data_IF_848560523151
#
_entry.id   IF_848560523151
#
_cell.length_a   1.000
_cell.length_b   1.000
_cell.length_c   1.000
_cell.angle_alpha   90.00
_cell.angle_beta   90.00
_cell.angle_gamma   90.00
#
_symmetry.space_group_name_H-M   'P 1'
#
loop_
_entity.id
_entity.type
_entity.pdbx_description
1 polymer ?
#
# COMPACT_ATOMS: atom_id res chain seq x y z
N UNK A 1 14.73 -1.72 -8.18
CA UNK A 1 13.80 -0.92 -7.45
C UNK A 1 13.06 0.09 -7.28
N UNK A 2 12.13 0.67 -7.68
CA UNK A 2 11.99 1.27 -7.61
C UNK A 2 10.80 2.25 -8.67
N UNK A 3 9.53 2.69 -8.17
CA UNK A 3 8.26 2.57 -8.63
C UNK A 3 6.80 2.48 -7.72
N UNK A 4 5.95 2.97 -8.30
CA UNK A 4 4.43 2.81 -7.69
C UNK A 4 4.74 0.97 -6.53
N UNK A 5 4.54 1.03 -5.38
CA UNK A 5 4.16 -0.43 -4.88
C UNK A 5 2.60 -1.16 -5.66
N UNK A 6 3.45 -2.41 -5.99
CA UNK A 6 2.37 -3.79 -6.78
C UNK A 6 1.77 -4.13 -5.33
N UNK A 7 0.08 -3.98 -5.56
CA UNK A 7 -0.73 -4.37 -4.76
C UNK A 7 -1.50 -5.69 -4.91
N UNK A 8 -0.91 -7.09 -4.95
CA UNK A 8 -1.44 -8.16 -5.50
C UNK A 8 -2.33 -8.58 -4.40
N UNK A 9 -3.82 -8.83 -4.83
CA UNK A 9 -4.61 -9.88 -4.25
C UNK A 9 -4.86 -11.00 -5.42
N UNK A 10 -4.56 -12.25 -4.62
CA UNK A 10 -5.10 -13.73 -5.14
C UNK A 10 -6.20 -13.53 -5.52
N UNK A 11 -7.05 -13.75 -6.97
CA UNK A 11 -8.44 -13.83 -7.54
C UNK A 11 -8.31 -15.69 -7.53
N UNK A 12 -8.79 -16.47 -6.85
CA UNK A 12 -9.21 -17.74 -6.86
C UNK A 12 -10.16 -18.26 -7.74
N UNK A 13 -11.11 -17.44 -8.90
CA UNK A 13 -11.40 -17.81 -9.58
C UNK A 13 -11.15 -17.62 -11.03
N UNK A 14 -9.77 -16.63 -11.12
CA UNK A 14 -8.95 -17.05 -12.41
C UNK A 14 -7.64 -17.99 -11.99
N UNK A 15 -7.85 -18.04 -11.08
CA UNK A 15 -6.29 -18.50 -10.41
C UNK A 15 -5.11 -17.70 -10.37
N UNK A 16 -5.06 -16.26 -10.30
CA UNK A 16 -4.17 -15.07 -10.75
C UNK A 16 -3.85 -14.32 -9.53
N UNK A 17 -2.94 -13.79 -9.61
CA UNK A 17 -2.91 -12.31 -8.96
C UNK A 17 -3.26 -11.06 -9.72
N UNK A 18 -4.42 -10.13 -9.09
CA UNK A 18 -4.85 -9.20 -9.55
C UNK A 18 -4.02 -8.25 -8.83
N UNK A 19 -3.75 -7.08 -9.74
CA UNK A 19 -3.05 -5.56 -8.97
C UNK A 19 -3.90 -5.00 -8.83
N UNK A 20 -4.45 -4.84 -7.60
CA UNK A 20 -5.46 -3.55 -6.93
C UNK A 20 -5.28 -2.16 -6.99
N UNK A 21 -3.16 -1.85 -7.14
CA UNK A 21 -2.92 -0.26 -7.03
C UNK A 21 -2.63 -0.17 -8.30
N UNK A 22 -3.36 -0.48 -9.13
CA UNK A 22 -4.03 0.35 -10.74
C UNK A 22 -3.39 1.74 -10.99
N UNK A 23 -2.86 2.22 -12.23
CA UNK A 23 -2.45 3.74 -12.22
C UNK A 23 -4.05 4.20 -13.13
N UNK A 24 -5.09 4.34 -12.24
CA UNK A 24 -6.26 4.84 -12.33
C UNK A 24 -6.86 5.60 -11.51
N UNK A 25 -6.64 7.13 -11.15
CA UNK A 25 -6.78 7.63 -10.17
C UNK A 25 -8.64 7.57 -9.52
N UNK A 26 -9.68 7.60 -10.53
CA UNK A 26 -10.87 6.43 -10.03
C UNK A 26 -11.05 5.56 -9.00
N UNK A 27 -9.64 4.28 -9.07
CA UNK A 27 -9.55 3.66 -8.39
C UNK A 27 -9.83 3.98 -6.85
N UNK A 28 -10.51 3.33 -5.64
CA UNK A 28 -10.96 3.67 -4.83
C UNK A 28 -9.07 3.22 -3.66
N UNK A 29 -8.75 2.40 -5.24
CA UNK A 29 -7.12 1.85 -4.22
C UNK A 29 -5.89 2.62 -5.05
N UNK A 30 -5.98 3.89 -5.65
CA UNK A 30 -4.86 4.39 -6.80
C UNK A 30 -3.91 4.35 -5.75
N UNK A 31 -4.32 5.31 -3.99
CA UNK A 31 -3.86 5.48 -2.97
C UNK A 31 -2.47 4.79 -2.52
N UNK A 32 -2.83 3.57 -2.45
CA UNK A 32 -1.76 2.42 -2.37
C UNK A 32 -0.55 2.38 -3.25
N UNK A 33 -0.14 3.20 -4.70
CA UNK A 33 0.55 2.96 -5.75
C UNK A 33 1.73 3.83 -4.73
N UNK A 34 1.21 5.01 -3.91
CA UNK A 34 2.47 5.27 -3.11
C UNK A 34 3.83 5.79 -3.92
N UNK A 35 3.55 5.98 -4.95
CA UNK A 35 5.13 6.19 -5.84
C UNK A 35 6.20 6.67 -5.28
N UNK A 36 6.15 7.79 -4.29
CA UNK A 36 7.28 8.60 -3.28
C UNK A 36 7.95 7.98 -2.36
N UNK A 37 7.13 6.63 -1.83
CA UNK A 37 7.30 6.05 -0.33
C UNK A 37 8.12 4.71 -0.25
N UNK A 38 8.83 4.00 -1.59
CA UNK A 38 10.09 3.16 -1.27
C UNK A 38 9.53 2.10 -0.44
N UNK A 39 7.99 1.56 -0.50
CA UNK A 39 7.73 0.82 0.74
C UNK A 39 8.78 -0.63 0.84
N UNK A 40 9.48 -1.35 1.73
CA UNK A 40 9.94 -2.18 1.89
C UNK A 40 8.88 -3.05 3.23
N UNK A 41 7.72 -3.17 3.66
CA UNK A 41 7.27 -3.60 4.52
C UNK A 41 6.00 -3.25 4.33
N UNK A 42 4.73 -4.23 4.62
CA UNK A 42 3.56 -3.99 4.67
C UNK A 42 3.05 -4.84 6.16
N UNK A 43 2.26 -4.58 6.38
CA UNK A 43 1.02 -5.50 7.19
C UNK A 43 -0.33 -4.59 6.91
N UNK A 44 -0.94 -5.99 7.60
CA UNK A 44 -2.41 -5.62 6.95
C UNK A 44 -3.24 -6.42 8.61
N UNK A 45 -4.04 -5.08 9.31
CA UNK A 45 -4.57 -5.35 10.33
C UNK A 45 -5.49 -4.37 11.03
N UNK A 46 -6.68 -5.08 11.47
CA UNK A 46 -8.28 -4.38 11.48
C UNK A 46 -7.78 -3.21 12.81
N UNK A 47 -7.33 -2.38 12.67
CA UNK A 47 -6.70 -1.38 13.86
C UNK A 47 -7.87 -0.99 14.81
N UNK A 48 -8.92 -0.56 14.28
CA UNK A 48 -10.12 0.13 14.72
C UNK A 48 -11.30 -0.79 15.13
N UNK A 49 -11.37 -1.99 14.83
CA UNK A 49 -12.15 -3.16 15.03
C UNK A 49 -13.56 -2.93 14.46
N UNK A 50 -13.91 -2.15 13.29
CA UNK A 50 -14.46 -2.21 12.05
C UNK A 50 -14.95 -3.22 11.38
N UNK A 51 -14.08 -4.41 11.33
CA UNK A 51 -13.98 -5.72 10.72
C UNK A 51 -13.27 -5.54 9.45
N UNK A 52 -12.17 -4.45 8.86
CA UNK A 52 -11.90 -4.45 7.74
C UNK A 52 -10.44 -3.98 8.04
N UNK A 53 -9.48 -4.75 7.15
CA UNK A 53 -8.20 -4.80 7.96
C UNK A 53 -7.74 -3.46 7.01
N UNK A 54 -7.00 -2.30 7.92
CA UNK A 54 -6.02 -1.44 7.33
C UNK A 54 -4.64 -2.16 6.73
N UNK A 55 -4.27 -1.03 5.84
CA UNK A 55 -2.66 -1.40 5.66
C UNK A 55 -2.00 -0.50 5.57
N UNK A 56 -1.24 -0.89 6.50
CA UNK A 56 0.55 0.01 6.79
C UNK A 56 1.43 -0.29 5.69
N UNK A 57 2.29 0.38 5.54
CA UNK A 57 3.37 0.40 4.47
C UNK A 57 4.63 1.24 5.55
N UNK A 58 5.51 0.24 5.62
CA UNK A 58 6.94 1.01 6.19
C UNK A 58 7.56 1.09 4.69
N UNK A 59 7.86 2.77 4.82
CA UNK A 59 8.54 3.57 4.10
C UNK A 59 10.42 3.60 3.99
N UNK A 60 11.13 3.53 3.36
CA UNK A 60 12.72 3.46 3.91
C UNK A 60 12.91 5.03 3.36
N UNK A 61 11.76 5.77 2.46
CA UNK A 61 12.41 7.46 2.60
C UNK A 61 13.68 7.70 1.65
N UNK A 62 14.16 6.74 0.74
CA UNK A 62 15.75 6.77 0.06
C UNK A 62 16.67 7.29 1.05
N UNK A 63 16.75 7.18 2.01
CA UNK A 63 17.79 8.00 3.23
C UNK A 63 17.75 6.58 4.39
N UNK A 64 19.08 5.91 4.11
CA UNK A 64 19.59 4.85 4.95
C UNK A 64 19.82 5.69 6.08
N UNK A 65 20.27 7.18 6.23
CA UNK A 65 20.39 7.80 7.49
C UNK A 65 20.32 9.28 7.33
N UNK A 66 19.75 9.77 7.98
CA UNK A 66 19.04 11.26 8.24
C UNK A 66 17.57 11.76 8.78
N UNK A 67 17.33 12.48 9.17
CA UNK A 67 15.42 12.72 8.96
C UNK A 67 14.74 12.52 8.11
N UNK A 68 13.83 11.73 8.40
CA UNK A 68 12.81 10.92 7.45
C UNK A 68 12.17 12.29 6.46
N UNK A 69 12.44 12.45 5.03
CA UNK A 69 11.32 13.14 4.38
C UNK A 69 9.75 12.93 4.04
N UNK A 70 9.84 11.64 4.55
CA UNK A 70 8.58 10.93 3.91
C UNK A 70 8.24 10.10 5.50
N UNK A 71 6.72 9.80 5.67
CA UNK A 71 5.95 9.35 6.41
C UNK A 71 5.85 7.70 5.92
N UNK A 72 5.92 6.91 6.66
CA UNK A 72 5.21 5.31 6.98
C UNK A 72 3.75 5.54 6.59
N UNK A 73 3.13 5.25 6.32
CA UNK A 73 1.68 5.40 5.48
C UNK A 73 0.31 4.16 6.61
N UNK A 74 -0.29 4.39 6.88
CA UNK A 74 -1.60 3.87 7.02
C UNK A 74 -2.72 4.38 6.01
N UNK A 75 -3.17 2.91 5.57
CA UNK A 75 -4.38 3.05 4.78
C UNK A 75 -5.76 2.47 5.28
N UNK A 76 -6.64 3.23 5.52
CA UNK A 76 -8.21 2.80 5.89
C UNK A 76 -9.09 3.42 4.80
N UNK A 77 -9.68 2.30 4.55
CA UNK A 77 -10.63 1.85 3.86
C UNK A 77 -11.81 2.96 3.94
N UNK A 78 -12.60 3.81 3.13
CA UNK A 78 -13.75 4.80 3.32
C UNK A 78 -14.68 4.05 2.47
N UNK A 79 -15.85 4.26 3.00
CA UNK A 79 -17.18 4.48 1.89
C UNK A 79 -17.65 5.42 1.36
#
# INVERSE_FOLDING_TARGET
YSGPNLVLKYNKVKNELENLAIDDPSSPYYALRDVRGHAIGVCACDIDGDGREEIYFLNTNNAYSGIASYADKLFKYRD
#
